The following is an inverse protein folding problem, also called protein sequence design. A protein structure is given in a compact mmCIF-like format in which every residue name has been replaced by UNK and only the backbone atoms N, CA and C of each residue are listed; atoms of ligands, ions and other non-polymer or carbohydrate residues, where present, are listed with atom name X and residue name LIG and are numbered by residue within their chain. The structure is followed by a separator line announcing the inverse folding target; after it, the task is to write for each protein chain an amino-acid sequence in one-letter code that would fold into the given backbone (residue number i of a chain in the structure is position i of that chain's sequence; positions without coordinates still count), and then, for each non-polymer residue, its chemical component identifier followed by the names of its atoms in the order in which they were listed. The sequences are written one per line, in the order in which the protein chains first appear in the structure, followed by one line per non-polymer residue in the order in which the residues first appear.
data_IF_178738597559
#
_entry.id   IF_178738597559
#
_cell.length_a   1.000
_cell.length_b   1.000
_cell.length_c   1.000
_cell.angle_alpha   90.00
_cell.angle_beta   90.00
_cell.angle_gamma   90.00
#
_symmetry.space_group_name_H-M   'P 1'
#
loop_
_entity.id
_entity.type
_entity.pdbx_description
1 polymer ?
#
# COMPACT_ATOMS: atom_id res chain seq x y z
N UNK A 1 24.33 -8.10 56.26
CA UNK A 1 24.19 -6.30 56.94
C UNK A 1 24.40 -5.23 55.10
N UNK A 2 23.31 -4.81 54.85
CA UNK A 2 23.89 -3.47 54.05
C UNK A 2 23.76 -4.04 52.50
N UNK A 3 22.31 -3.71 51.90
CA UNK A 3 22.25 -3.56 50.76
C UNK A 3 22.55 -2.41 49.51
N UNK A 4 23.51 -2.22 48.77
CA UNK A 4 23.48 -1.45 47.88
C UNK A 4 22.30 -1.67 46.47
N UNK A 5 21.78 -0.41 46.89
CA UNK A 5 21.14 0.15 45.62
C UNK A 5 21.64 0.84 44.43
N UNK A 6 21.75 0.15 43.38
CA UNK A 6 22.57 0.77 42.30
C UNK A 6 21.57 1.31 41.42
N UNK A 7 21.28 2.44 41.78
CA UNK A 7 20.88 3.21 40.54
C UNK A 7 21.36 3.17 39.05
N UNK A 8 20.67 2.85 37.87
CA UNK A 8 20.83 2.78 36.78
C UNK A 8 20.53 4.24 36.36
N UNK A 9 21.63 4.93 35.89
CA UNK A 9 21.44 6.34 35.39
C UNK A 9 21.69 5.84 33.58
N UNK A 10 20.34 6.82 32.95
CA UNK A 10 19.49 6.67 31.70
C UNK A 10 21.54 7.27 31.48
N UNK A 11 21.44 6.51 30.43
CA UNK A 11 22.77 6.95 29.08
C UNK A 11 22.35 7.15 27.87
N UNK A 12 21.75 8.67 27.56
CA UNK A 12 21.83 9.32 26.28
C UNK A 12 23.34 8.48 25.54
N UNK A 13 22.62 7.86 24.29
CA UNK A 13 23.69 7.09 23.05
C UNK A 13 22.68 7.72 22.26
N UNK A 14 23.28 8.54 21.76
CA UNK A 14 23.20 8.89 19.96
C UNK A 14 23.53 8.00 19.20
N UNK A 15 22.93 7.27 18.64
CA UNK A 15 23.46 6.78 17.24
C UNK A 15 23.80 5.11 17.22
N UNK A 16 23.54 5.02 15.81
CA UNK A 16 23.49 3.60 15.32
C UNK A 16 22.63 2.39 15.43
N UNK A 17 22.27 2.05 14.55
CA UNK A 17 21.54 0.87 13.86
C UNK A 17 21.69 -0.03 15.11
N UNK A 18 20.41 -0.58 15.49
CA UNK A 18 20.18 -1.79 16.16
C UNK A 18 19.11 -2.71 16.02
N UNK A 19 19.16 -3.71 15.34
CA UNK A 19 18.23 -4.75 15.09
C UNK A 19 17.53 -4.99 16.25
N UNK A 20 16.43 -3.99 16.98
CA UNK A 20 15.78 -4.08 17.87
C UNK A 20 15.31 -5.87 18.25
N UNK A 21 16.27 -6.90 18.80
CA UNK A 21 15.53 -8.18 19.07
C UNK A 21 13.45 -7.96 19.35
N UNK A 22 13.11 -8.89 19.14
CA UNK A 22 11.58 -8.92 18.97
C UNK A 22 11.26 -9.07 20.45
N UNK A 23 10.90 -7.74 20.78
CA UNK A 23 10.26 -6.83 22.01
C UNK A 23 9.06 -7.74 22.51
N UNK A 24 8.94 -8.89 23.04
CA UNK A 24 7.64 -8.90 23.49
C UNK A 24 6.95 -8.01 24.25
N UNK A 25 5.63 -7.70 23.90
CA UNK A 25 4.62 -6.74 23.96
C UNK A 25 4.82 -7.11 25.59
N UNK A 26 4.40 -5.85 26.59
CA UNK A 26 4.07 -6.61 27.76
C UNK A 26 2.50 -6.19 28.00
N UNK A 27 2.07 -7.04 28.89
CA UNK A 27 0.45 -6.76 29.38
C UNK A 27 0.00 -5.62 28.63
N UNK A 28 0.52 -4.37 28.98
CA UNK A 28 0.35 -2.97 29.01
C UNK A 28 0.13 -2.82 27.63
N UNK A 29 0.97 -2.85 26.70
CA UNK A 29 1.21 -2.54 25.45
C UNK A 29 0.22 -3.65 24.63
N UNK A 30 0.08 -4.76 24.73
CA UNK A 30 -0.81 -5.63 23.89
C UNK A 30 -2.64 -5.10 24.39
N UNK A 31 -2.91 -4.71 25.57
CA UNK A 31 -3.84 -4.23 25.75
C UNK A 31 -3.69 -2.87 25.10
N UNK A 32 -3.08 -1.92 25.05
CA UNK A 32 -3.37 -0.82 24.04
C UNK A 32 -3.52 -1.09 22.82
N UNK A 33 -2.62 -1.96 22.06
CA UNK A 33 -2.99 -2.23 21.00
C UNK A 33 -4.58 -2.97 20.46
N UNK A 34 -5.19 -3.82 21.63
CA UNK A 34 -6.50 -4.41 21.49
C UNK A 34 -7.32 -3.26 21.58
N UNK A 35 -6.96 -2.20 22.06
CA UNK A 35 -8.22 -0.64 22.21
C UNK A 35 -8.17 -0.23 20.40
N UNK A 36 -6.70 0.17 20.47
CA UNK A 36 -6.69 0.61 19.32
C UNK A 36 -7.29 -0.31 18.15
N UNK A 37 -6.98 -1.49 17.90
CA UNK A 37 -7.77 -2.16 16.76
C UNK A 37 -9.40 -2.51 16.83
N UNK A 38 -10.20 -2.24 18.54
CA UNK A 38 -11.22 -2.20 18.47
C UNK A 38 -11.72 -0.82 18.11
N UNK A 39 -11.09 0.37 18.30
CA UNK A 39 -11.24 1.59 17.90
C UNK A 39 -11.92 2.24 18.94
N UNK A 40 -11.48 1.60 20.11
CA UNK A 40 -12.18 2.57 21.83
C UNK A 40 -11.25 3.93 21.75
N UNK A 41 -11.27 4.87 21.37
CA UNK A 41 -11.05 6.12 21.77
C UNK A 41 -10.92 6.99 22.78
N UNK A 42 -11.21 6.27 24.21
CA UNK A 42 -11.35 6.48 25.26
C UNK A 42 -10.14 5.84 26.12
N UNK A 43 -10.77 4.53 25.91
CA UNK A 43 -9.20 3.87 26.48
C UNK A 43 -7.91 3.85 25.74
N UNK A 44 -7.97 3.92 24.13
CA UNK A 44 -6.76 4.57 23.42
C UNK A 44 -6.18 5.55 23.80
N UNK A 45 -7.03 7.01 24.46
CA UNK A 45 -6.07 8.43 24.79
C UNK A 45 -6.02 8.02 26.45
N UNK A 46 -6.31 7.37 26.95
CA UNK A 46 -6.32 7.26 28.51
C UNK A 46 -4.60 6.67 28.73
N UNK A 47 -4.48 5.14 27.74
CA UNK A 47 -2.88 4.59 27.35
C UNK A 47 -2.01 5.78 27.00
N UNK A 48 -2.05 6.27 26.06
CA UNK A 48 -1.44 7.46 25.58
C UNK A 48 -1.22 8.39 27.25
N UNK A 49 -2.13 8.76 27.62
CA UNK A 49 -2.09 9.93 28.74
C UNK A 49 -1.21 9.40 29.99
N UNK A 50 -1.12 7.87 29.91
CA UNK A 50 0.03 7.33 30.53
C UNK A 50 0.88 7.29 30.33
N UNK A 51 1.91 7.71 29.02
CA UNK A 51 2.67 7.71 28.36
C UNK A 51 3.11 6.33 27.61
N UNK A 52 2.09 5.46 27.69
CA UNK A 52 2.79 4.23 26.36
C UNK A 52 3.24 4.87 25.03
N UNK A 53 4.26 4.29 24.65
CA UNK A 53 4.42 5.04 23.05
C UNK A 53 3.99 5.03 22.50
N UNK A 54 3.33 5.95 21.33
CA UNK A 54 2.33 5.78 20.03
C UNK A 54 2.99 5.20 18.70
N UNK A 55 4.32 4.75 19.00
CA UNK A 55 4.96 4.49 17.78
C UNK A 55 5.84 2.75 18.47
N UNK A 56 5.41 2.65 19.33
CA UNK A 56 5.70 0.92 19.51
C UNK A 56 5.57 0.12 18.25
N UNK A 57 6.11 -1.10 18.51
CA UNK A 57 6.08 -1.98 17.33
C UNK A 57 5.88 -3.42 17.80
N UNK A 58 5.19 -4.15 17.36
CA UNK A 58 4.57 -5.75 18.06
C UNK A 58 5.98 -6.46 16.89
N UNK A 59 5.38 -7.67 16.91
CA UNK A 59 6.51 -9.10 16.35
C UNK A 59 6.58 -8.43 15.26
N UNK A 60 5.00 -8.49 14.10
CA UNK A 60 5.82 -8.26 12.60
C UNK A 60 6.42 -6.59 12.54
N UNK A 61 6.57 -5.65 13.25
CA UNK A 61 6.89 -4.63 13.17
C UNK A 61 5.73 -3.13 13.13
N UNK A 62 4.62 -4.10 13.33
CA UNK A 62 3.30 -2.92 13.13
C UNK A 62 3.36 -1.97 14.19
N UNK A 63 3.07 -0.85 14.15
CA UNK A 63 2.87 0.38 14.98
C UNK A 63 1.37 0.19 15.29
N UNK A 64 0.67 0.83 16.58
CA UNK A 64 -0.47 0.81 16.25
C UNK A 64 -1.11 1.80 15.27
N UNK A 65 -0.39 2.66 14.36
CA UNK A 65 -0.97 2.96 13.41
C UNK A 65 -1.27 2.14 12.44
N UNK A 66 -0.26 1.23 12.41
CA UNK A 66 -1.35 0.03 11.27
C UNK A 66 -2.21 -0.74 11.65
N UNK A 67 -2.42 -0.94 12.91
CA UNK A 67 -3.31 -1.57 13.39
C UNK A 67 -4.70 -0.69 13.14
N UNK A 68 -4.59 0.56 13.77
CA UNK A 68 -5.85 1.29 13.38
C UNK A 68 -6.41 1.41 11.79
N UNK A 69 -5.33 1.55 11.24
CA UNK A 69 -5.83 1.41 9.48
C UNK A 69 -6.46 0.46 8.92
N UNK A 70 -5.72 -1.08 9.92
CA UNK A 70 -6.11 -2.45 9.04
C UNK A 70 -7.71 -2.59 9.80
N UNK A 71 -7.64 -2.36 10.58
CA UNK A 71 -8.78 -2.45 11.67
C UNK A 71 -10.19 -1.86 10.97
N UNK A 72 -10.12 -0.97 9.92
CA UNK A 72 -10.79 -0.37 9.72
C UNK A 72 -12.35 -0.83 9.07
N UNK A 73 -12.37 -2.16 9.16
CA UNK A 73 -13.33 -2.96 8.12
C UNK A 73 -14.84 -1.81 7.90
N UNK A 74 -14.86 -1.27 9.01
CA UNK A 74 -16.49 -0.25 9.15
C UNK A 74 -16.45 0.85 8.73
N UNK A 75 -15.26 1.44 8.91
CA UNK A 75 -15.26 3.35 8.95
C UNK A 75 -15.20 3.63 10.18
N UNK A 76 -15.01 3.01 11.31
CA UNK A 76 -15.32 3.67 12.71
C UNK A 76 -13.77 4.08 13.49
N UNK A 77 -13.01 3.70 12.55
CA UNK A 77 -11.45 3.79 13.59
C UNK A 77 -10.81 5.33 13.22
N UNK A 78 -11.68 6.34 11.93
CA UNK A 78 -10.88 7.76 11.83
C UNK A 78 -10.48 8.31 13.21
N UNK A 79 -11.43 8.68 14.30
CA UNK A 79 -10.77 9.53 15.26
C UNK A 79 -9.75 9.10 16.21
N UNK A 80 -9.61 7.15 16.12
CA UNK A 80 -8.56 6.89 16.71
C UNK A 80 -7.47 7.05 15.89
N UNK A 81 -7.40 7.18 14.48
CA UNK A 81 -5.99 7.40 13.55
C UNK A 81 -6.13 8.70 13.94
N UNK A 82 -6.65 9.78 13.70
CA UNK A 82 -6.68 10.70 13.97
C UNK A 82 -5.60 11.82 15.10
N UNK A 83 -6.42 10.72 16.52
CA UNK A 83 -5.57 11.10 17.88
C UNK A 83 -4.02 10.26 18.43
N UNK A 84 -3.73 8.97 16.95
CA UNK A 84 -2.86 8.79 17.47
C UNK A 84 -1.54 9.98 16.17
N UNK A 85 -2.32 10.33 14.95
CA UNK A 85 -1.68 11.21 14.53
C UNK A 85 -1.33 12.49 15.28
N UNK A 86 -1.97 12.84 15.95
CA UNK A 86 -1.82 14.67 16.45
C UNK A 86 -0.96 14.15 18.01
N UNK A 87 -1.11 12.62 18.01
CA UNK A 87 -0.03 12.09 19.56
C UNK A 87 1.52 11.99 18.93
N UNK A 88 1.86 12.13 17.58
CA UNK A 88 3.21 12.10 16.97
C UNK A 88 3.50 10.36 16.41
N UNK A 89 2.19 9.59 15.55
CA UNK A 89 2.19 8.59 15.66
C UNK A 89 2.93 9.06 13.84
N UNK A 90 4.39 8.02 13.27
CA UNK A 90 4.74 8.18 12.46
C UNK A 90 4.38 7.71 11.07
N UNK A 91 3.63 7.97 10.29
CA UNK A 91 2.37 8.04 9.21
C UNK A 91 3.26 7.45 8.44
N UNK A 92 4.81 6.75 8.45
CA UNK A 92 5.30 6.08 7.50
C UNK A 92 6.50 5.36 8.21
N UNK A 93 5.82 4.98 8.76
CA UNK A 93 6.38 3.74 9.67
C UNK A 93 6.48 2.42 9.15
N UNK A 94 7.58 1.29 9.44
CA UNK A 94 7.69 -0.04 8.09
C UNK A 94 7.20 -1.19 8.91
N UNK A 95 6.85 -1.98 8.92
CA UNK A 95 6.56 -3.21 9.26
C UNK A 95 7.82 -3.81 8.66
N UNK A 96 8.08 -5.11 9.21
CA UNK A 96 9.28 -6.04 8.83
C UNK A 96 9.06 -6.54 7.26
N UNK A 97 7.63 -6.57 6.73
CA UNK A 97 7.61 -6.76 5.07
C UNK A 97 8.21 -5.22 4.36
N UNK A 98 8.21 -4.32 5.18
CA UNK A 98 7.91 -3.14 4.38
C UNK A 98 7.03 -2.56 3.61
N UNK A 99 5.30 -2.18 4.51
CA UNK A 99 4.57 -1.83 4.51
C UNK A 99 4.08 -1.13 5.60
N UNK A 100 3.26 0.14 5.00
CA UNK A 100 3.65 1.43 5.91
C UNK A 100 2.10 1.53 6.09
N UNK A 101 1.28 2.02 7.19
CA UNK A 101 0.02 2.32 6.88
C UNK A 101 -0.76 2.07 5.49
N UNK A 102 -0.10 3.29 5.45
CA UNK A 102 -0.92 3.53 3.73
C UNK A 102 -0.91 2.37 3.10
N UNK A 103 -0.30 1.00 2.64
CA UNK A 103 -0.52 0.27 2.59
C UNK A 103 -1.36 -0.67 2.57
N UNK A 104 -1.88 -0.94 4.31
CA UNK A 104 -3.19 -1.26 4.95
C UNK A 104 -4.46 -0.76 4.65
N UNK A 105 -4.11 0.85 3.95
CA UNK A 105 -5.54 1.08 3.32
C UNK A 105 -6.61 0.35 2.14
N UNK A 106 -7.90 0.53 2.70
CA UNK A 106 -8.98 0.61 1.57
C UNK A 106 -10.28 0.96 1.75
N UNK A 107 -9.79 2.99 2.44
CA UNK A 107 -10.82 3.72 2.19
C UNK A 107 -9.98 5.10 2.02
N UNK A 108 -11.04 5.56 1.30
CA UNK A 108 -10.47 7.12 0.84
C UNK A 108 -10.32 8.09 1.95
N UNK A 109 -10.94 8.19 2.32
CA UNK A 109 -10.96 9.29 3.74
C UNK A 109 -10.01 8.78 4.51
N UNK A 110 -9.70 7.73 4.81
CA UNK A 110 -8.19 7.39 5.42
C UNK A 110 -6.82 7.48 4.47
N UNK A 111 -6.86 7.52 3.26
CA UNK A 111 -6.45 7.61 2.43
C UNK A 111 -5.63 9.08 2.27
N UNK A 112 -6.55 9.50 2.21
CA UNK A 112 -6.51 11.29 2.54
C UNK A 112 -5.95 11.69 3.41
N UNK A 113 -6.41 11.20 4.52
CA UNK A 113 -5.74 11.77 5.95
C UNK A 113 -4.39 11.35 6.05
N UNK A 114 -4.23 10.36 6.24
CA UNK A 114 -2.65 10.07 5.81
C UNK A 114 -1.71 10.40 5.18
N UNK A 115 -2.34 10.76 3.75
CA UNK A 115 -1.36 11.64 2.63
C UNK A 115 -1.70 12.52 3.42
N UNK A 116 -2.32 13.29 3.42
CA UNK A 116 -1.82 15.19 3.73
C UNK A 116 -1.83 15.08 5.61
N UNK A 117 -1.39 14.32 6.29
CA UNK A 117 -0.57 13.92 7.58
C UNK A 117 1.10 13.93 7.18
N UNK A 118 1.06 13.18 5.52
CA UNK A 118 2.91 13.33 5.04
C UNK A 118 3.16 12.16 4.91
N UNK A 119 1.94 10.92 4.84
CA UNK A 119 2.63 9.84 4.43
C UNK A 119 2.85 9.88 2.89
N UNK A 120 3.96 8.91 2.67
CA UNK A 120 4.29 8.61 1.23
C UNK A 120 3.62 7.68 0.31
N UNK A 121 2.74 8.71 -0.66
CA UNK A 121 1.56 7.77 -1.57
C UNK A 121 2.14 6.82 -2.61
N UNK A 122 3.82 7.04 -2.61
CA UNK A 122 4.72 6.44 -3.47
C UNK A 122 5.36 5.26 -2.95
N UNK A 123 5.00 4.95 -1.31
CA UNK A 123 5.67 3.83 -0.80
C UNK A 123 5.84 2.26 -1.05
N UNK A 124 6.69 1.94 -1.19
CA UNK A 124 7.40 0.33 -1.95
C UNK A 124 7.01 -0.41 -1.27
N UNK A 125 7.08 -1.70 -1.05
CA UNK A 125 6.84 -2.72 -0.57
C UNK A 125 8.07 -3.11 -0.47
N UNK A 126 8.75 -4.08 0.43
CA UNK A 126 10.09 -4.60 -0.09
C UNK A 126 10.42 -5.77 -0.97
N UNK A 127 8.98 -6.38 -1.14
CA UNK A 127 9.22 -7.51 -2.00
C UNK A 127 9.17 -7.18 -3.21
N UNK A 128 7.59 -6.83 -3.54
CA UNK A 128 7.42 -7.02 -5.18
C UNK A 128 7.25 -5.23 -5.26
N UNK A 129 7.76 -3.94 -4.81
CA UNK A 129 7.53 -2.86 -4.96
C UNK A 129 6.57 -2.12 -5.36
N UNK A 130 5.22 -3.24 -4.80
CA UNK A 130 3.91 -2.64 -5.01
C UNK A 130 3.80 -1.59 -4.04
N UNK A 131 2.84 -0.38 -4.51
CA UNK A 131 2.35 0.84 -3.95
C UNK A 131 1.06 0.28 -3.54
N UNK A 132 0.07 1.10 -2.55
CA UNK A 132 -1.27 1.30 -2.61
C UNK A 132 -2.28 1.36 -3.89
N UNK A 133 -1.44 2.26 -4.64
CA UNK A 133 -1.94 2.62 -5.88
C UNK A 133 -2.23 1.17 -6.99
N UNK A 134 -1.38 -0.18 -6.94
CA UNK A 134 -1.54 -1.43 -7.20
C UNK A 134 -2.56 -2.22 -6.85
N UNK A 135 -2.77 -1.91 -5.32
CA UNK A 135 -3.74 -2.68 -4.85
C UNK A 135 -4.85 -2.14 -5.19
N UNK A 136 -4.93 -0.78 -4.73
CA UNK A 136 -6.44 -0.36 -5.33
C UNK A 136 -6.85 -0.42 -6.70
N UNK A 137 -6.27 -0.24 -7.58
CA UNK A 137 -5.99 -0.09 -9.04
C UNK A 137 -6.49 -2.05 -9.06
N UNK A 138 -5.82 -2.81 -8.67
CA UNK A 138 -6.62 -4.64 -8.50
C UNK A 138 -7.43 -4.46 -8.19
N UNK A 139 -7.94 -4.09 -6.75
CA UNK A 139 -9.22 -4.21 -6.45
C UNK A 139 -10.49 -3.84 -7.46
N UNK A 140 -10.54 -2.48 -8.18
CA UNK A 140 -11.36 -1.60 -9.22
C UNK A 140 -11.45 -2.60 -10.24
N UNK A 141 -10.38 -3.21 -10.97
CA UNK A 141 -10.56 -4.22 -11.99
C UNK A 141 -11.37 -5.53 -11.73
N UNK A 142 -11.09 -5.97 -9.93
CA UNK A 142 -11.12 -7.39 -10.55
C UNK A 142 -12.32 -7.62 -9.56
N UNK A 143 -12.89 -6.70 -8.53
CA UNK A 143 -14.02 -6.24 -7.86
C UNK A 143 -15.52 -6.75 -8.08
N UNK A 144 -16.33 -7.20 -7.37
CA UNK A 144 -17.63 -7.72 -7.19
C UNK A 144 -18.26 -5.78 -7.29
N UNK A 145 -19.40 -5.38 -7.56
CA UNK A 145 -20.23 -4.10 -7.59
C UNK A 145 -19.61 -3.35 -6.69
N UNK A 146 -19.67 -3.39 -5.12
CA UNK A 146 -19.69 -2.54 -3.84
C UNK A 146 -18.01 -2.77 -3.84
N UNK A 147 -17.37 -3.69 -3.72
CA UNK A 147 -15.76 -3.32 -3.67
C UNK A 147 -15.27 -2.57 -4.75
N UNK A 148 -15.46 -2.40 -6.11
CA UNK A 148 -15.48 -1.62 -7.22
C UNK A 148 -15.53 0.06 -6.98
N UNK A 149 -16.80 -0.10 -6.40
CA UNK A 149 -16.55 1.63 -6.59
C UNK A 149 -16.24 1.93 -4.93
N UNK A 150 -15.62 1.31 -4.36
CA UNK A 150 -14.66 2.12 -2.79
C UNK A 150 -13.24 1.80 -3.37
N UNK A 151 -12.59 0.62 -4.34
CA UNK A 151 -11.83 0.83 -4.41
C UNK A 151 -11.35 1.91 -6.43
N UNK A 152 -12.23 2.05 -6.44
CA UNK A 152 -12.24 3.12 -8.00
C UNK A 152 -11.91 4.42 -7.32
N UNK A 153 -12.69 4.79 -6.29
CA UNK A 153 -12.56 6.04 -5.19
C UNK A 153 -11.15 6.30 -4.54
N UNK A 154 -10.67 5.21 -3.98
CA UNK A 154 -9.09 4.86 -3.35
C UNK A 154 -8.38 5.42 -4.86
N UNK A 155 -8.43 4.75 -5.75
CA UNK A 155 -7.51 5.17 -6.81
C UNK A 155 -7.77 6.03 -7.68
N UNK A 156 -8.75 6.88 -7.45
CA UNK A 156 -9.24 8.35 -7.86
C UNK A 156 -8.70 9.28 -6.90
N UNK A 157 -8.71 9.22 -5.54
CA UNK A 157 -7.69 10.10 -4.54
C UNK A 157 -6.01 9.77 -4.78
N UNK A 158 -5.66 8.66 -4.95
CA UNK A 158 -4.25 7.92 -4.81
C UNK A 158 -3.70 8.97 -5.85
N UNK A 159 -4.16 9.34 -7.22
CA UNK A 159 -4.25 9.81 -8.42
C UNK A 159 -3.97 11.53 -8.00
N UNK A 160 -5.08 11.62 -7.55
CA UNK A 160 -4.86 13.19 -7.78
C UNK A 160 -4.39 13.88 -6.21
N UNK A 161 -3.58 13.09 -5.62
CA UNK A 161 -2.51 13.33 -4.38
C UNK A 161 -1.03 12.50 -5.21
N UNK A 162 -0.73 12.44 -5.92
CA UNK A 162 0.34 12.56 -6.78
C UNK A 162 0.72 11.12 -6.64
N UNK A 163 0.11 9.89 -6.94
CA UNK A 163 0.70 8.50 -6.66
C UNK A 163 1.19 8.65 -8.25
N UNK A 164 2.55 8.06 -8.40
CA UNK A 164 2.95 7.67 -9.55
C UNK A 164 2.75 6.53 -10.46
N UNK A 165 1.44 6.74 -11.88
CA UNK A 165 0.73 5.85 -12.38
C UNK A 165 1.91 4.94 -12.94
N UNK A 166 3.69 5.28 -12.84
CA UNK A 166 4.42 4.79 -14.17
C UNK A 166 5.15 3.50 -13.60
N UNK A 167 4.68 3.47 -12.02
CA UNK A 167 6.07 2.63 -11.14
C UNK A 167 5.98 1.28 -12.04
N UNK A 168 6.50 0.68 -11.28
CA UNK A 168 6.74 -0.76 -12.17
C UNK A 168 7.19 -2.42 -10.95
N UNK A 169 6.63 -3.04 -11.64
CA UNK A 169 6.82 -3.95 -9.99
C UNK A 169 8.46 -4.20 -10.54
N UNK A 170 8.95 -4.94 -9.05
CA UNK A 170 10.20 -5.48 -9.13
C UNK A 170 10.39 -6.81 -9.48
N UNK A 171 11.49 -7.49 -9.99
CA UNK A 171 11.62 -8.82 -9.95
C UNK A 171 11.83 -9.50 -8.11
N UNK A 172 11.20 -10.34 -8.82
CA UNK A 172 11.20 -11.21 -7.56
C UNK A 172 9.50 -11.03 -6.69
N UNK A 173 8.74 -10.46 -7.71
CA UNK A 173 7.01 -11.00 -7.57
C UNK A 173 6.63 -11.89 -7.10
N UNK A 174 7.41 -13.31 -7.35
CA UNK A 174 7.12 -14.87 -7.18
C UNK A 174 5.87 -15.11 -6.34
N UNK A 175 4.74 -15.07 -6.33
CA UNK A 175 3.64 -15.53 -5.63
C UNK A 175 4.55 -17.15 -5.94
N UNK A 176 4.42 -17.64 -4.69
CA UNK A 176 4.62 -19.28 -4.34
C UNK A 176 3.96 -19.98 -5.18
N UNK A 177 3.76 -19.96 -6.66
CA UNK A 177 3.31 -20.91 -7.87
C UNK A 177 4.19 -20.79 -8.87
N UNK A 178 4.55 -22.24 -8.76
CA UNK A 178 5.32 -22.71 -9.46
C UNK A 178 4.79 -22.85 -11.00
N UNK A 179 4.63 -21.81 -11.72
CA UNK A 179 4.10 -21.43 -12.64
C UNK A 179 5.07 -20.58 -13.38
N UNK A 180 6.29 -20.20 -14.32
CA UNK A 180 6.93 -19.25 -14.71
C UNK A 180 6.03 -18.29 -15.38
N UNK A 181 5.06 -18.38 -16.02
CA UNK A 181 4.52 -16.94 -16.68
C UNK A 181 3.58 -16.06 -15.98
N UNK A 182 3.52 -16.47 -14.61
CA UNK A 182 3.35 -15.33 -13.66
C UNK A 182 3.89 -14.25 -13.03
N UNK A 183 5.18 -14.20 -13.46
CA UNK A 183 6.30 -12.98 -13.32
C UNK A 183 5.60 -11.86 -13.74
N UNK A 184 5.65 -10.95 -12.95
CA UNK A 184 5.24 -9.38 -12.79
C UNK A 184 6.27 -8.51 -13.23
N UNK A 185 7.20 -8.88 -13.08
CA UNK A 185 8.74 -7.92 -13.32
C UNK A 185 8.17 -6.79 -14.70
N UNK A 186 8.68 -5.92 -14.18
CA UNK A 186 8.43 -4.65 -15.15
C UNK A 186 6.79 -4.23 -15.42
N UNK A 187 5.87 -5.21 -14.71
CA UNK A 187 4.61 -4.60 -15.04
C UNK A 187 4.15 -2.98 -14.46
N UNK A 188 3.42 -2.31 -15.15
CA UNK A 188 3.34 -1.06 -14.32
C UNK A 188 1.58 -1.50 -14.03
N UNK A 189 0.90 -0.59 -13.43
CA UNK A 189 -0.20 -0.25 -12.77
C UNK A 189 -1.25 -0.83 -14.09
N UNK A 190 -0.94 0.08 -15.24
CA UNK A 190 -2.09 -0.28 -16.44
C UNK A 190 -1.64 -1.86 -17.22
N UNK A 191 -0.56 -2.42 -16.76
CA UNK A 191 -0.52 -3.62 -17.17
C UNK A 191 -1.38 -5.07 -16.48
N UNK A 192 -1.75 -4.59 -15.02
CA UNK A 192 -2.33 -5.27 -14.15
C UNK A 192 -3.99 -4.98 -14.62
N UNK A 193 -3.99 -3.42 -14.62
CA UNK A 193 -5.79 -3.28 -14.53
C UNK A 193 -6.29 -4.01 -16.20
N UNK A 194 -5.66 -4.09 -17.10
CA UNK A 194 -6.15 -4.63 -18.45
C UNK A 194 -6.05 -6.44 -18.29
N UNK A 195 -5.71 -6.77 -17.21
CA UNK A 195 -5.82 -8.24 -16.69
C UNK A 195 -7.00 -8.58 -15.97
N UNK A 196 -7.44 -7.51 -15.50
CA UNK A 196 -9.21 -7.64 -14.36
C UNK A 196 -10.32 -8.38 -14.80
N UNK A 197 -10.85 -9.29 -14.44
CA UNK A 197 -11.93 -10.19 -14.87
C UNK A 197 -12.81 -9.26 -15.21
N UNK A 198 -13.30 -8.20 -15.20
CA UNK A 198 -14.44 -7.17 -15.61
C UNK A 198 -13.89 -6.58 -16.95
N UNK A 199 -14.38 -6.28 -18.00
CA UNK A 199 -13.58 -5.92 -18.92
C UNK A 199 -14.53 -4.35 -18.86
N UNK A 200 -15.67 -3.89 -18.37
CA UNK A 200 -16.12 -2.59 -18.20
C UNK A 200 -15.63 -2.15 -16.93
N UNK A 201 -14.82 -2.35 -16.11
CA UNK A 201 -14.25 -1.93 -14.98
C UNK A 201 -12.45 -1.69 -15.04
N UNK A 202 -11.90 -2.50 -16.01
CA UNK A 202 -10.64 -2.46 -16.17
C UNK A 202 -10.48 -0.94 -17.53
N UNK A 203 -11.52 -1.44 -18.39
CA UNK A 203 -11.75 -0.17 -19.32
C UNK A 203 -11.94 1.26 -18.53
N UNK A 204 -12.75 1.18 -17.70
CA UNK A 204 -12.73 2.79 -17.24
C UNK A 204 -11.54 2.80 -16.29
N UNK A 205 -10.86 2.13 -15.56
CA UNK A 205 -9.71 2.49 -14.74
C UNK A 205 -8.46 2.29 -15.89
N UNK A 206 -8.55 1.82 -16.87
CA UNK A 206 -7.50 2.44 -17.86
C UNK A 206 -7.64 3.46 -18.58
N UNK A 207 -9.03 4.20 -18.67
CA UNK A 207 -9.12 5.42 -19.05
C UNK A 207 -8.57 6.16 -18.15
N UNK A 208 -8.79 6.27 -16.76
CA UNK A 208 -8.52 7.23 -15.91
C UNK A 208 -6.79 6.99 -15.48
N UNK A 209 -6.15 5.90 -15.88
CA UNK A 209 -4.83 5.97 -16.04
C UNK A 209 -3.91 6.62 -16.89
N UNK A 210 -4.68 6.11 -18.22
CA UNK A 210 -4.44 6.92 -19.62
C UNK A 210 -4.46 8.48 -19.30
N UNK A 211 -5.42 8.93 -19.18
CA UNK A 211 -6.04 10.32 -18.86
C UNK A 211 -5.03 11.04 -17.96
N UNK A 212 -4.16 10.34 -16.81
CA UNK A 212 -3.42 11.00 -15.33
C UNK A 212 -1.88 10.65 -16.53
N UNK A 213 -1.75 10.22 -17.48
CA UNK A 213 -0.68 10.19 -18.37
C UNK A 213 0.61 8.68 -18.00
N UNK A 214 -0.47 7.87 -17.69
CA UNK A 214 0.52 6.26 -18.08
C UNK A 214 0.96 6.01 -19.37
N UNK A 215 1.84 5.62 -19.42
CA UNK A 215 2.77 4.80 -20.65
C UNK A 215 2.13 3.80 -20.70
N UNK A 216 1.14 4.25 -22.03
CA UNK A 216 0.59 2.98 -23.05
C UNK A 216 1.37 1.95 -23.36
N UNK A 217 2.65 2.33 -24.31
CA UNK A 217 3.83 1.61 -24.68
C UNK A 217 5.16 0.80 -23.84
N UNK A 218 4.83 0.91 -22.51
CA UNK A 218 6.15 0.50 -21.41
C UNK A 218 5.97 -1.08 -21.70
N UNK A 219 7.07 -1.59 -21.61
CA UNK A 219 6.79 -3.06 -21.97
C UNK A 219 7.63 -3.58 -20.09
N UNK A 220 7.16 -4.46 -20.36
CA UNK A 220 7.30 -5.88 -18.87
C UNK A 220 8.85 -6.58 -19.19
N UNK A 221 8.87 -7.37 -18.20
CA UNK A 221 9.97 -8.42 -18.36
C UNK A 221 9.58 -9.36 -19.55
N UNK A 222 8.66 -9.60 -20.25
CA UNK A 222 8.23 -10.55 -21.49
C UNK A 222 8.53 -9.61 -22.48
N UNK A 223 8.70 -8.38 -22.88
CA UNK A 223 8.20 -7.44 -23.88
C UNK A 223 6.87 -6.83 -23.91
N UNK A 224 5.68 -8.14 -23.26
CA UNK A 224 4.80 -7.44 -23.88
C UNK A 224 4.26 -5.54 -22.76
N UNK A 225 3.49 -4.90 -23.95
CA UNK A 225 3.10 -3.71 -23.42
C UNK A 225 1.79 -4.32 -22.66
N UNK A 226 0.73 -3.15 -22.16
CA UNK A 226 -0.33 -3.37 -21.98
C UNK A 226 -1.43 -3.28 -23.32
N UNK A 227 -0.91 -3.13 -23.57
CA UNK A 227 -1.87 -3.78 -25.30
C UNK A 227 -1.93 -5.29 -25.72
N UNK A 228 -0.44 -5.32 -25.60
CA UNK A 228 -0.41 -6.95 -25.68
C UNK A 228 -1.00 -7.78 -24.69
N UNK A 229 -1.13 -7.20 -23.45
CA UNK A 229 -1.54 -7.89 -22.46
C UNK A 229 -3.67 -8.01 -22.37
N UNK A 230 -3.69 -6.83 -23.43
CA UNK A 230 -5.04 -6.82 -23.20
C UNK A 230 -5.80 -7.58 -24.29
N UNK A 231 -5.21 -7.77 -25.70
CA UNK A 231 -5.23 -8.80 -26.51
C UNK A 231 -5.01 -10.33 -26.00
N UNK A 232 -4.08 -10.57 -25.62
CA UNK A 232 -4.14 -12.10 -24.27
C UNK A 232 -5.00 -12.00 -23.51
N UNK A 233 -6.12 -11.18 -22.96
CA UNK A 233 -6.80 -11.99 -22.09
C UNK A 233 -8.31 -11.05 -22.59
N UNK A 234 -8.12 -11.45 -24.08
CA UNK A 234 -9.38 -11.21 -24.56
C UNK A 234 -10.32 -9.74 -24.19
N UNK A 235 -9.44 -8.62 -23.78
CA UNK A 235 -10.51 -7.30 -23.43
C UNK A 235 -10.69 -6.41 -24.65
N UNK A 236 -11.10 -6.57 -25.36
CA UNK A 236 -11.24 -6.11 -26.69
C UNK A 236 -11.68 -4.64 -26.70
N UNK A 237 -12.49 -4.39 -25.41
CA UNK A 237 -13.04 -3.08 -25.50
C UNK A 237 -11.78 -2.16 -25.50
N UNK A 238 -10.70 -2.91 -24.03
CA UNK A 238 -9.75 -1.74 -23.71
C UNK A 238 -8.44 -2.08 -24.34
N UNK A 239 -8.24 -3.20 -25.10
CA UNK A 239 -7.04 -3.35 -26.13
C UNK A 239 -7.50 -1.92 -27.45
N UNK A 240 -9.00 -1.60 -27.89
CA UNK A 240 -9.96 -1.17 -29.05
C UNK A 240 -9.20 0.64 -28.53
N UNK A 241 -9.53 0.48 -27.21
CA UNK A 241 -9.15 2.25 -26.78
C UNK A 241 -8.10 2.21 -26.72
N UNK A 242 -6.63 1.34 -25.89
CA UNK A 242 -5.65 1.54 -26.42
C UNK A 242 -4.77 2.01 -27.23
N UNK A 243 -5.43 0.89 -27.88
CA UNK A 243 -4.73 1.37 -29.81
C UNK A 243 -5.31 2.87 -30.15
N UNK A 244 -6.40 3.53 -30.37
CA UNK A 244 -6.91 4.91 -30.31
C UNK A 244 -6.01 6.04 -29.85
N UNK A 245 -5.22 5.47 -28.26
CA UNK A 245 -4.10 6.26 -27.93
C UNK A 245 -3.22 6.03 -28.29
N UNK A 246 -2.77 5.39 -29.36
CA UNK A 246 -1.27 5.31 -30.19
C UNK A 246 -0.66 4.00 -29.31
N UNK A 247 -1.26 3.29 -28.53
CA UNK A 247 -0.71 1.56 -28.10
C UNK A 247 -0.08 0.75 -29.33
N UNK A 248 0.67 0.23 -28.72
CA UNK A 248 1.86 -0.47 -29.96
C UNK A 248 2.35 -2.03 -29.38
N UNK A 249 2.57 -2.98 -29.93
CA UNK A 249 2.49 -3.94 -29.40
C UNK A 249 4.22 -4.33 -29.45
N UNK A 250 4.69 -5.01 -28.42
CA UNK A 250 6.36 -4.83 -28.41
C UNK A 250 6.77 -5.45 -29.56
N UNK A 251 6.22 -6.33 -30.05
CA UNK A 251 6.81 -6.66 -31.27
C UNK A 251 6.65 -5.30 -32.28
N UNK A 252 5.92 -4.57 -32.84
CA UNK A 252 5.76 -3.05 -33.18
C UNK A 252 6.92 -2.22 -32.75
N UNK A 253 6.75 -2.10 -31.16
CA UNK A 253 8.03 -1.56 -30.96
C UNK A 253 9.65 -1.76 -31.25
N UNK A 254 9.83 -2.95 -30.87
CA UNK A 254 10.92 -3.58 -31.13
C UNK A 254 11.35 -3.62 -32.85
N UNK A 255 10.39 -3.81 -34.06
CA UNK A 255 10.59 -3.27 -34.90
C UNK A 255 11.20 -1.96 -35.18
N UNK A 256 10.58 -0.83 -34.30
CA UNK A 256 10.97 0.58 -34.40
C UNK A 256 12.29 1.20 -33.86
N UNK A 257 13.05 -0.45 -33.18
CA UNK A 257 14.44 0.30 -32.81
C UNK A 257 14.13 0.57 -31.21
N UNK A 258 12.75 0.32 -30.79
CA UNK A 258 12.51 0.96 -29.68
C UNK A 258 12.38 -0.16 -27.86
#
# INVERSE_FOLDING_TARGET
MKYILTTIAAVLLVGCDTHVDSVFLGRTESKFLAHVNSGDIKDVKKYLDKGVNVNLQDEPGMTPLHHAVNGNWNGTNLETIELLISRGANVNAIDDTHHTPLHMCNNKEIAELLIDSGANVNAKTKRTGETLLFKATHGASQGASKSYQRYLGLTKILISKGADVNIKLRSGSMINDDKPYRDKSGDTVLHQVVRGYSEKHALEVAELLVSNGANINERNIRGNTPFDEALLNKRNKTAEFLRKHGAKTGEELKAEGK
#
